data_IF_524400965343
#
_entry.id   IF_524400965343
#
_cell.length_a   1.000
_cell.length_b   1.000
_cell.length_c   1.000
_cell.angle_alpha   90.00
_cell.angle_beta   90.00
_cell.angle_gamma   90.00
#
_symmetry.space_group_name_H-M   'P 1'
#
loop_
_entity.id
_entity.type
_entity.pdbx_description
1 polymer ?
#
# COMPACT_ATOMS: atom_id res chain seq x y z
N UNK A 1 -42.60 52.95 42.39
CA UNK A 1 -42.07 51.90 43.58
C UNK A 1 -42.36 50.95 42.92
N UNK A 2 -41.39 49.96 42.22
CA UNK A 2 -42.28 48.36 42.50
C UNK A 2 -40.43 47.38 42.39
N UNK A 3 -40.52 46.51 42.85
CA UNK A 3 -39.96 45.93 43.76
C UNK A 3 -38.56 45.12 43.17
N UNK A 4 -37.42 45.29 43.19
CA UNK A 4 -36.23 44.94 42.77
C UNK A 4 -36.40 43.00 43.40
N UNK A 5 -36.36 42.38 42.41
CA UNK A 5 -36.69 40.57 42.67
C UNK A 5 -35.25 40.06 41.91
N UNK A 6 -33.96 39.46 42.65
CA UNK A 6 -33.41 39.21 43.03
C UNK A 6 -32.95 37.50 42.52
N UNK A 7 -32.48 37.74 41.15
CA UNK A 7 -32.33 35.83 40.51
C UNK A 7 -30.66 35.33 40.88
N UNK A 8 -30.62 34.68 41.54
CA UNK A 8 -29.77 33.67 42.35
C UNK A 8 -29.09 32.80 40.46
N UNK A 9 -28.28 33.51 40.49
CA UNK A 9 -27.40 32.65 39.43
C UNK A 9 -26.61 31.30 40.04
N UNK A 10 -26.87 29.87 39.81
CA UNK A 10 -26.35 28.84 40.29
C UNK A 10 -25.76 28.30 38.70
N UNK A 11 -24.75 28.66 39.38
CA UNK A 11 -23.34 27.88 38.52
C UNK A 11 -23.41 26.47 38.81
N UNK A 12 -23.77 25.63 38.12
CA UNK A 12 -23.68 24.20 38.06
C UNK A 12 -22.89 23.56 37.14
N UNK A 13 -21.71 23.65 37.07
CA UNK A 13 -20.50 22.59 37.14
C UNK A 13 -21.01 22.10 35.69
N UNK A 14 -20.07 21.97 35.02
CA UNK A 14 -19.84 21.91 33.61
C UNK A 14 -18.77 20.12 33.74
N UNK A 15 -19.38 19.56 34.29
CA UNK A 15 -18.56 18.20 33.84
C UNK A 15 -19.39 17.13 33.23
N UNK A 16 -19.90 16.92 31.96
CA UNK A 16 -20.32 16.00 31.70
C UNK A 16 -19.73 14.56 30.88
N UNK A 17 -18.87 14.03 31.43
CA UNK A 17 -17.68 12.82 30.92
C UNK A 17 -18.18 12.53 29.64
N UNK A 18 -17.21 12.21 29.09
CA UNK A 18 -17.06 12.07 27.34
C UNK A 18 -17.97 10.84 26.76
N UNK A 19 -18.91 10.42 27.71
CA UNK A 19 -19.64 8.82 27.26
C UNK A 19 -21.15 9.07 27.17
N UNK A 20 -21.79 10.37 28.30
CA UNK A 20 -23.04 10.34 28.73
C UNK A 20 -23.61 11.57 27.77
N UNK A 21 -23.04 12.07 26.12
CA UNK A 21 -23.18 13.31 25.46
C UNK A 21 -24.78 12.47 25.15
N UNK A 22 -26.17 12.79 25.00
CA UNK A 22 -27.02 12.54 24.19
C UNK A 22 -26.96 12.92 22.68
N UNK A 23 -26.50 13.70 22.92
CA UNK A 23 -26.13 14.96 21.14
C UNK A 23 -25.15 13.21 20.44
N UNK A 24 -24.02 12.42 21.27
CA UNK A 24 -23.20 11.86 20.56
C UNK A 24 -24.11 10.73 19.95
N UNK A 25 -24.47 10.32 21.38
CA UNK A 25 -25.51 9.14 21.15
C UNK A 25 -25.99 8.45 19.95
N UNK A 26 -26.99 9.65 19.89
CA UNK A 26 -28.12 10.07 18.70
C UNK A 26 -27.28 10.04 17.43
N UNK A 27 -25.90 10.35 17.42
CA UNK A 27 -25.45 10.69 16.05
C UNK A 27 -24.53 9.19 15.71
N UNK A 28 -24.40 8.17 16.55
CA UNK A 28 -23.85 6.83 16.65
C UNK A 28 -25.20 5.66 16.28
N UNK A 29 -26.11 6.20 16.57
CA UNK A 29 -27.75 5.60 16.29
C UNK A 29 -28.06 5.74 14.78
N UNK A 30 -27.27 7.10 14.36
CA UNK A 30 -28.02 7.45 12.89
C UNK A 30 -27.37 7.12 11.90
N UNK A 31 -25.49 6.48 12.46
CA UNK A 31 -24.94 5.82 11.94
C UNK A 31 -25.01 4.47 11.71
N UNK A 32 -26.09 3.60 12.68
CA UNK A 32 -25.84 2.38 12.71
C UNK A 32 -27.49 2.22 11.90
N UNK A 33 -28.01 2.90 11.25
CA UNK A 33 -29.13 2.61 10.79
C UNK A 33 -28.93 3.12 8.71
N UNK A 34 -27.48 2.43 8.51
CA UNK A 34 -27.10 2.57 7.45
C UNK A 34 -26.77 1.21 7.34
N UNK A 35 -27.46 -0.02 6.41
CA UNK A 35 -27.21 -1.37 5.98
C UNK A 35 -25.78 -1.72 5.64
N UNK A 36 -25.63 -2.25 6.61
CA UNK A 36 -23.85 -2.77 7.03
C UNK A 36 -23.39 -3.05 5.61
N UNK A 37 -22.52 -1.99 4.82
CA UNK A 37 -21.65 -2.40 3.96
C UNK A 37 -21.03 -3.42 4.31
N UNK A 38 -21.43 -4.61 3.67
CA UNK A 38 -21.08 -5.78 3.22
C UNK A 38 -19.42 -6.32 3.63
N UNK A 39 -18.98 -6.79 4.76
CA UNK A 39 -17.67 -6.87 4.79
C UNK A 39 -17.70 -7.43 2.61
N UNK A 40 -17.13 -7.18 2.22
CA UNK A 40 -16.38 -7.54 0.80
C UNK A 40 -15.04 -8.52 1.67
N UNK A 41 -15.67 -9.82 1.59
CA UNK A 41 -15.21 -11.17 1.92
C UNK A 41 -14.56 -10.85 0.62
N UNK A 42 -12.84 -10.50 0.41
CA UNK A 42 -12.05 -10.80 -0.58
C UNK A 42 -11.66 -12.18 0.05
N UNK A 43 -12.62 -13.15 -0.32
CA UNK A 43 -12.42 -14.69 -0.84
C UNK A 43 -11.89 -14.32 -1.93
N UNK A 44 -10.63 -13.55 -2.27
CA UNK A 44 -9.94 -14.14 -2.92
C UNK A 44 -9.00 -15.09 -2.06
N UNK A 45 -9.61 -16.81 -2.83
CA UNK A 45 -8.82 -17.89 -2.55
C UNK A 45 -7.82 -17.42 -3.48
N UNK A 46 -6.74 -17.11 -2.76
CA UNK A 46 -5.37 -17.03 -3.28
C UNK A 46 -5.21 -18.40 -3.75
N UNK A 47 -5.54 -18.97 -4.45
CA UNK A 47 -5.10 -20.00 -5.07
C UNK A 47 -4.29 -19.42 -5.76
N UNK A 48 -2.12 -19.47 -5.00
CA UNK A 48 -1.31 -19.55 -5.51
C UNK A 48 -0.63 -20.28 -6.74
N UNK A 49 -1.30 -20.21 -7.67
CA UNK A 49 -0.95 -20.89 -9.36
C UNK A 49 0.37 -21.05 -8.82
N UNK A 50 1.26 -21.99 -8.40
CA UNK A 50 2.20 -22.20 -8.30
C UNK A 50 3.47 -20.84 -9.70
N UNK A 51 2.84 -21.17 -10.46
CA UNK A 51 3.37 -20.19 -11.47
C UNK A 51 3.57 -18.91 -11.22
N UNK A 52 2.30 -18.23 -10.79
CA UNK A 52 2.33 -16.99 -10.16
C UNK A 52 3.38 -16.28 -8.82
N UNK A 53 3.15 -17.38 -8.41
CA UNK A 53 4.52 -17.86 -7.24
C UNK A 53 5.73 -17.73 -8.02
N UNK A 54 6.46 -18.62 -8.83
CA UNK A 54 7.33 -18.18 -9.51
C UNK A 54 7.70 -17.11 -10.41
N UNK A 55 6.82 -16.48 -11.21
CA UNK A 55 7.15 -15.62 -11.57
C UNK A 55 6.98 -14.08 -10.81
N UNK A 56 6.38 -13.77 -9.91
CA UNK A 56 6.51 -13.01 -8.72
C UNK A 56 8.21 -12.93 -8.21
N UNK A 57 8.48 -14.41 -7.56
CA UNK A 57 9.87 -14.54 -7.04
C UNK A 57 10.77 -14.17 -8.23
N UNK A 58 10.43 -14.39 -9.40
CA UNK A 58 11.35 -14.13 -10.64
C UNK A 58 11.66 -12.70 -10.32
N UNK A 59 10.73 -11.58 -10.27
CA UNK A 59 10.59 -10.67 -10.35
C UNK A 59 11.33 -9.70 -8.74
N UNK A 60 11.09 -10.15 -8.22
CA UNK A 60 11.50 -9.67 -6.77
C UNK A 60 13.32 -9.71 -6.95
N UNK A 61 13.39 -10.53 -8.02
CA UNK A 61 15.13 -11.37 -8.03
C UNK A 61 15.94 -10.23 -8.77
N UNK A 62 14.85 -10.04 -9.49
CA UNK A 62 15.35 -9.16 -10.71
C UNK A 62 15.51 -7.40 -10.07
N UNK A 63 14.38 -7.15 -8.80
CA UNK A 63 14.40 -5.72 -8.17
C UNK A 63 15.59 -5.70 -7.26
N UNK A 64 15.50 -6.94 -6.39
CA UNK A 64 16.85 -6.48 -5.59
C UNK A 64 18.64 -6.52 -6.16
N UNK A 65 18.42 -6.95 -7.34
CA UNK A 65 19.46 -7.17 -8.13
C UNK A 65 19.78 -5.60 -8.63
N UNK A 66 18.78 -4.91 -9.07
CA UNK A 66 18.72 -3.82 -10.00
C UNK A 66 19.32 -2.94 -8.51
N UNK A 67 18.39 -3.13 -7.54
CA UNK A 67 18.34 -1.66 -6.44
C UNK A 67 20.08 -2.20 -5.76
N UNK A 68 20.71 -3.35 -5.96
CA UNK A 68 22.19 -3.48 -5.30
C UNK A 68 23.31 -3.18 -6.20
N UNK A 69 22.53 -3.37 -7.75
CA UNK A 69 23.21 -2.63 -8.54
C UNK A 69 23.37 -1.05 -8.49
N UNK A 70 21.66 -0.57 -8.53
CA UNK A 70 21.68 1.07 -7.97
C UNK A 70 22.85 1.96 -7.39
N UNK A 71 22.46 1.26 -6.07
CA UNK A 71 23.18 1.50 -4.57
C UNK A 71 24.69 1.27 -4.93
N UNK A 72 25.72 0.44 -5.86
CA UNK A 72 26.76 0.42 -6.19
C UNK A 72 27.49 2.11 -6.90
N UNK A 73 26.01 3.01 -7.38
CA UNK A 73 26.37 4.02 -8.31
C UNK A 73 26.34 5.32 -6.74
N UNK A 74 26.80 6.46 -7.59
CA UNK A 74 26.79 7.68 -6.80
C UNK A 74 25.30 8.05 -7.07
N UNK A 75 24.94 8.48 -5.82
CA UNK A 75 23.53 9.12 -5.64
C UNK A 75 23.12 10.75 -6.69
N UNK A 76 22.28 10.22 -7.30
CA UNK A 76 21.84 10.88 -8.46
C UNK A 76 22.37 10.82 -9.47
N UNK A 77 23.05 9.83 -10.04
CA UNK A 77 23.88 9.70 -11.17
C UNK A 77 23.29 8.01 -11.48
N UNK A 78 22.29 7.18 -10.45
CA UNK A 78 22.22 5.50 -10.42
C UNK A 78 21.68 5.08 -11.54
N UNK A 79 19.96 6.22 -11.86
CA UNK A 79 19.24 5.91 -13.07
C UNK A 79 20.14 6.23 -14.41
N UNK A 80 20.96 7.14 -14.38
CA UNK A 80 21.94 7.06 -16.10
C UNK A 80 22.91 6.29 -15.84
N UNK A 81 23.64 5.92 -15.12
CA UNK A 81 25.04 5.10 -15.23
C UNK A 81 23.77 3.58 -15.45
N UNK A 82 23.12 3.50 -14.90
CA UNK A 82 22.11 2.46 -15.01
C UNK A 82 21.55 1.89 -16.54
N UNK A 83 20.96 3.01 -16.92
CA UNK A 83 20.55 3.38 -18.39
C UNK A 83 21.67 2.93 -19.44
N UNK A 84 22.69 3.47 -19.19
CA UNK A 84 23.65 3.22 -19.71
C UNK A 84 24.17 1.93 -20.07
N UNK A 85 24.40 1.31 -19.06
CA UNK A 85 25.04 -0.40 -19.17
C UNK A 85 23.96 -1.22 -19.32
N UNK A 86 22.33 -0.99 -19.02
CA UNK A 86 21.54 -2.05 -19.10
C UNK A 86 20.33 -1.62 -20.03
N UNK A 87 20.34 -0.13 -20.53
CA UNK A 87 19.18 0.27 -20.97
C UNK A 87 17.69 1.00 -20.25
N UNK A 88 17.66 1.67 -20.88
CA UNK A 88 16.33 2.63 -20.36
C UNK A 88 15.16 1.77 -19.56
N UNK A 89 14.38 1.95 -18.44
CA UNK A 89 13.58 1.86 -18.23
C UNK A 89 12.45 0.67 -18.82
N UNK A 90 12.06 1.67 -19.69
CA UNK A 90 11.31 1.02 -20.97
C UNK A 90 11.35 -0.21 -21.32
N UNK A 91 12.76 -0.29 -21.95
CA UNK A 91 13.99 -1.39 -22.24
C UNK A 91 13.73 -2.36 -21.48
N UNK A 92 13.81 -2.01 -20.52
CA UNK A 92 14.09 -3.26 -19.01
C UNK A 92 12.40 -3.79 -18.87
N UNK A 93 10.96 -3.50 -19.47
CA UNK A 93 9.79 -3.56 -19.22
C UNK A 93 9.51 -4.45 -20.27
N UNK A 94 9.78 -3.82 -21.56
CA UNK A 94 9.73 -4.74 -22.38
C UNK A 94 10.66 -6.35 -23.11
N UNK A 95 11.81 -6.58 -21.82
CA UNK A 95 12.46 -7.63 -22.07
C UNK A 95 11.82 -8.94 -21.45
N UNK A 96 12.41 -10.23 -22.13
CA UNK A 96 11.48 -11.43 -21.46
C UNK A 96 12.61 -11.62 -19.82
N UNK A 97 12.00 -12.17 -18.89
CA UNK A 97 13.00 -12.41 -17.69
C UNK A 97 13.70 -12.77 -17.75
N UNK A 98 13.78 -14.18 -18.72
CA UNK A 98 15.38 -15.14 -19.12
C UNK A 98 16.55 -13.98 -19.92
N UNK A 99 16.02 -12.45 -21.02
CA UNK A 99 17.05 -11.78 -21.12
C UNK A 99 17.43 -10.56 -20.11
N UNK A 100 16.79 -10.54 -18.92
CA UNK A 100 17.03 -10.07 -17.85
C UNK A 100 18.23 -10.68 -16.90
N UNK A 101 18.10 -11.84 -16.99
CA UNK A 101 18.40 -12.88 -16.18
C UNK A 101 19.91 -13.06 -15.85
N UNK A 102 19.95 -12.58 -17.59
CA UNK A 102 21.34 -13.07 -18.49
C UNK A 102 22.13 -11.30 -18.67
N UNK A 103 21.36 -10.93 -18.80
CA UNK A 103 21.73 -9.08 -18.26
C UNK A 103 22.33 -8.86 -17.45
N UNK A 104 21.91 -8.96 -16.35
CA UNK A 104 22.32 -8.97 -14.56
C UNK A 104 23.03 -9.75 -14.42
N UNK A 105 23.87 -10.44 -15.41
CA UNK A 105 24.30 -11.96 -14.60
C UNK A 105 23.54 -13.06 -13.47
N UNK A 106 22.28 -13.05 -13.52
CA UNK A 106 21.49 -13.63 -12.26
C UNK A 106 21.70 -15.26 -13.09
N UNK A 107 22.12 -16.11 -11.97
CA UNK A 107 22.33 -17.40 -12.29
C UNK A 107 21.07 -18.70 -12.05
N UNK A 108 20.05 -18.35 -12.76
CA UNK A 108 19.36 -19.06 -11.93
C UNK A 108 18.23 -19.60 -13.12
N UNK A 109 17.77 -20.92 -13.58
CA UNK A 109 17.26 -21.62 -14.20
C UNK A 109 16.29 -20.90 -14.13
N UNK A 110 15.31 -20.57 -15.04
CA UNK A 110 13.61 -20.06 -15.06
C UNK A 110 13.13 -21.26 -15.57
N UNK A 111 11.89 -21.79 -14.92
CA UNK A 111 10.75 -22.65 -16.12
C UNK A 111 10.66 -21.86 -17.15
N UNK A 112 10.45 -22.80 -18.52
CA UNK A 112 10.21 -21.93 -19.82
C UNK A 112 9.34 -21.48 -19.68
N UNK A 113 7.83 -21.75 -18.89
CA UNK A 113 6.55 -20.83 -19.24
C UNK A 113 6.76 -19.75 -18.64
N UNK A 114 8.01 -19.04 -17.46
CA UNK A 114 7.62 -18.05 -17.17
C UNK A 114 8.82 -17.05 -17.52
N UNK A 115 10.35 -18.05 -18.16
CA UNK A 115 11.20 -17.17 -19.01
C UNK A 115 10.50 -16.23 -20.54
N UNK A 116 9.51 -16.70 -20.81
CA UNK A 116 9.12 -16.04 -22.25
C UNK A 116 8.18 -14.10 -21.68
N UNK A 117 7.67 -14.50 -20.04
CA UNK A 117 7.19 -13.40 -19.66
C UNK A 117 8.17 -12.32 -19.71
N UNK A 118 7.46 -10.58 -20.04
CA UNK A 118 7.77 -9.94 -20.13
C UNK A 118 7.69 -9.33 -18.42
N UNK A 119 8.81 -8.34 -17.69
CA UNK A 119 9.09 -7.85 -17.05
C UNK A 119 7.64 -7.08 -16.17
#
# INVERSE_FOLDING_TARGET
MQEKQKTVVQDTELLVGLGKSKRMMAMRESQAMRPASTPVKKNQTFVVNKRDAEIKQARDLIEQNIIKIKASYPPGMQNKLFALRYGSEEKIQQMSLQQLFAVLNINQVLAKGVAELKF
#
